data_IF_779080427303
#
_entry.id   IF_779080427303
#
_cell.length_a   1.000
_cell.length_b   1.000
_cell.length_c   1.000
_cell.angle_alpha   90.00
_cell.angle_beta   90.00
_cell.angle_gamma   90.00
#
_symmetry.space_group_name_H-M   'P 1'
#
loop_
_entity.id
_entity.type
_entity.pdbx_description
1 polymer ?
#
# COMPACT_ATOMS: atom_id res chain seq x y z
N UNK A 1 -6.99 3.12 -0.59
CA UNK A 1 -6.95 4.79 -0.26
C UNK A 1 -8.46 5.35 0.12
N UNK A 2 -9.58 4.90 -1.04
CA UNK A 2 -10.91 5.61 -0.50
C UNK A 2 -11.48 5.60 0.86
N UNK A 3 -11.40 4.08 1.50
CA UNK A 3 -11.95 3.59 3.10
C UNK A 3 -11.37 4.09 4.00
N UNK A 4 -10.06 4.41 3.82
CA UNK A 4 -8.92 5.09 4.49
C UNK A 4 -9.69 6.60 4.47
N UNK A 5 -9.87 7.36 4.06
CA UNK A 5 -10.51 8.64 3.94
C UNK A 5 -12.07 8.71 4.30
N UNK A 6 -12.88 7.20 4.08
CA UNK A 6 -14.20 7.24 5.04
C UNK A 6 -13.92 7.04 6.32
N UNK A 7 -12.76 6.75 6.87
CA UNK A 7 -12.65 5.85 8.52
C UNK A 7 -12.76 4.81 8.96
N UNK A 8 -12.18 4.29 7.73
CA UNK A 8 -11.42 2.86 8.03
C UNK A 8 -10.18 2.82 7.92
N UNK A 9 -9.82 2.18 8.92
CA UNK A 9 -7.91 1.62 9.61
C UNK A 9 -7.80 0.75 8.00
N UNK A 10 -6.94 1.17 7.16
CA UNK A 10 -6.46 0.40 6.11
C UNK A 10 -5.04 -0.64 5.93
N UNK A 11 -4.70 -1.57 6.37
CA UNK A 11 -3.55 -2.21 5.70
C UNK A 11 -3.53 -2.77 4.77
N UNK A 12 -2.76 -2.46 3.79
CA UNK A 12 -2.69 -2.84 2.26
C UNK A 12 -1.26 -3.99 2.30
N UNK A 13 -1.56 -5.31 1.89
CA UNK A 13 0.01 -6.24 1.76
C UNK A 13 -0.17 -6.47 0.21
N UNK A 14 1.14 -6.21 0.20
CA UNK A 14 1.64 -5.93 -1.61
C UNK A 14 2.78 -6.82 -1.16
N UNK A 15 2.25 -8.09 -2.50
CA UNK A 15 3.26 -8.82 -2.86
C UNK A 15 4.54 -8.58 -3.39
N UNK A 16 4.65 -7.46 -3.48
CA UNK A 16 6.17 -7.33 -4.06
C UNK A 16 5.57 -5.55 -3.73
N UNK A 17 6.20 -4.46 -4.19
CA UNK A 17 5.86 -3.22 -3.71
C UNK A 17 4.06 -2.79 -5.09
N UNK A 18 3.98 -1.60 -4.88
CA UNK A 18 3.03 -1.27 -4.99
C UNK A 18 3.75 -0.07 -6.80
N UNK A 19 2.73 -0.46 -7.90
CA UNK A 19 2.88 -0.62 -9.07
C UNK A 19 4.89 -1.25 -9.49
N UNK A 20 4.72 -2.23 -8.75
CA UNK A 20 5.78 -3.05 -9.35
C UNK A 20 6.24 -3.14 -10.97
N UNK A 21 5.30 -2.83 -12.05
CA UNK A 21 5.30 -3.15 -13.36
C UNK A 21 5.86 -1.86 -14.25
N UNK A 22 5.71 -1.36 -13.41
CA UNK A 22 5.71 0.55 -13.70
C UNK A 22 7.56 1.17 -13.02
N UNK A 23 7.39 2.40 -13.26
CA UNK A 23 8.79 3.13 -12.92
C UNK A 23 8.58 3.39 -11.27
N UNK A 24 9.59 2.39 -10.90
CA UNK A 24 9.59 2.39 -9.24
C UNK A 24 9.64 3.75 -8.55
N UNK A 25 10.31 4.95 -8.81
CA UNK A 25 9.78 6.10 -8.19
C UNK A 25 8.16 6.46 -8.10
N UNK A 26 7.40 5.67 -9.16
CA UNK A 26 5.72 5.96 -9.19
C UNK A 26 5.55 4.42 -7.94
N UNK A 27 5.87 4.21 -7.90
CA UNK A 27 5.58 3.11 -6.60
C UNK A 27 6.05 3.60 -5.29
N UNK A 28 7.25 3.85 -5.14
CA UNK A 28 7.74 4.66 -3.82
C UNK A 28 6.97 6.10 -3.50
N UNK A 29 6.64 6.56 -4.57
CA UNK A 29 5.57 7.99 -4.05
C UNK A 29 4.48 7.45 -3.81
N UNK A 30 3.61 6.54 -4.13
CA UNK A 30 2.11 6.01 -3.96
C UNK A 30 2.61 5.54 -2.48
N UNK A 31 3.25 5.10 -2.32
CA UNK A 31 3.91 4.50 -1.11
C UNK A 31 3.96 5.63 0.53
N UNK A 32 4.83 6.08 -0.40
CA UNK A 32 4.90 7.58 0.97
C UNK A 32 3.46 8.42 1.19
N UNK A 33 2.58 8.28 0.21
CA UNK A 33 1.88 9.15 0.37
C UNK A 33 0.85 8.30 1.26
N UNK A 34 0.79 6.50 0.62
CA UNK A 34 -0.24 6.38 1.85
C UNK A 34 -0.14 6.29 3.06
N UNK A 35 1.32 6.43 3.38
CA UNK A 35 1.85 5.90 4.53
C UNK A 35 1.92 7.15 5.84
N UNK A 36 1.88 8.59 4.49
CA UNK A 36 1.62 9.77 5.32
C UNK A 36 -0.28 10.13 5.58
N UNK A 37 -0.83 9.40 4.32
CA UNK A 37 -2.42 9.29 4.80
C UNK A 37 -2.80 8.68 6.32
N UNK A 38 -1.73 7.94 6.74
CA UNK A 38 -1.93 6.69 7.99
C UNK A 38 -2.29 5.38 7.17
N UNK A 39 -2.26 4.68 6.21
CA UNK A 39 -2.58 3.58 5.84
C UNK A 39 -1.44 2.82 5.90
N UNK A 40 -1.48 1.63 6.19
CA UNK A 40 -0.41 0.77 6.68
C UNK A 40 0.11 -0.35 5.29
N UNK A 41 1.33 -0.14 4.83
CA UNK A 41 1.49 -0.93 3.32
C UNK A 41 2.83 -1.65 3.90
N UNK A 42 2.14 -2.71 3.84
CA UNK A 42 3.22 -3.94 4.17
C UNK A 42 3.56 -4.39 2.41
N UNK A 43 5.56 -3.94 2.33
CA UNK A 43 5.41 -4.70 1.05
C UNK A 43 6.02 -6.25 1.19
N UNK A 44 6.36 -6.81 -0.33
CA UNK A 44 7.03 -7.98 0.11
C UNK A 44 6.05 -9.40 1.08
N UNK A 45 5.11 -8.86 1.32
CA UNK A 45 4.13 -9.34 2.31
C UNK A 45 2.90 -10.39 1.69
N UNK A 46 2.52 -11.60 1.53
CA UNK A 46 1.42 -12.35 1.27
C UNK A 46 0.10 -13.22 2.33
N UNK A 47 -0.46 -13.05 2.43
CA UNK A 47 -1.76 -13.69 3.30
C UNK A 47 -1.46 -15.34 3.15
N UNK A 48 -1.19 -16.05 4.08
CA UNK A 48 -1.27 -17.76 3.86
C UNK A 48 -2.61 -17.95 3.38
N UNK A 49 -3.86 -17.35 4.03
CA UNK A 49 -4.97 -18.07 4.03
C UNK A 49 -5.77 -16.87 4.04
N UNK A 50 -7.21 -16.87 3.21
CA UNK A 50 -8.32 -15.90 3.25
C UNK A 50 -9.66 -16.59 3.56
#
# INVERSE_FOLDING_TARGET
>A
QAFARLGSQVTILARNTLFFRDDPAIGEAVTAAFRAEGIKVLEHTQASQV
#
